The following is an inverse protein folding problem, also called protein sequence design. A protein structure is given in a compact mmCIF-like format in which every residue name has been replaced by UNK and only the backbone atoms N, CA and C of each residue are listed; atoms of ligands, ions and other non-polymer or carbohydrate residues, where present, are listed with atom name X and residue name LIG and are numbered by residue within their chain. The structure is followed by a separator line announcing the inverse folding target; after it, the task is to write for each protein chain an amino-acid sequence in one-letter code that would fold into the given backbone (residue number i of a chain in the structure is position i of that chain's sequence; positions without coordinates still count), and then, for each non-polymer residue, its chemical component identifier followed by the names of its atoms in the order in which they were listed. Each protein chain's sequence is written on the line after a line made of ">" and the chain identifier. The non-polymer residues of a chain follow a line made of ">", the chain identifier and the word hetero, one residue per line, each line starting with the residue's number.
data_IF_383085881742
#
_entry.id   IF_383085881742
#
_cell.length_a   1.000
_cell.length_b   1.000
_cell.length_c   1.000
_cell.angle_alpha   90.00
_cell.angle_beta   90.00
_cell.angle_gamma   90.00
#
_symmetry.space_group_name_H-M   'P 1'
#
loop_
_entity.id
_entity.type
_entity.pdbx_description
1 polymer ?
#
# COMPACT_ATOMS: atom_id res chain seq x y z
N UNK A 1 -22.41 4.46 -1.63
CA UNK A 1 -22.58 5.90 -1.09
C UNK A 1 -22.90 5.09 0.16
N UNK A 2 -22.24 5.99 1.38
CA UNK A 2 -22.22 5.34 2.90
C UNK A 2 -23.32 6.46 3.16
N UNK A 3 -24.62 5.57 3.90
CA UNK A 3 -25.87 6.46 4.21
C UNK A 3 -25.59 7.28 5.13
N UNK A 4 -24.80 7.26 5.63
CA UNK A 4 -24.42 8.16 7.22
C UNK A 4 -22.74 8.19 7.18
N UNK A 5 -22.11 9.03 6.43
CA UNK A 5 -20.55 9.24 6.11
C UNK A 5 -19.86 9.49 7.92
N UNK A 6 -20.48 10.44 8.67
CA UNK A 6 -20.18 10.74 10.45
C UNK A 6 -20.25 9.78 10.67
N UNK A 7 -21.46 8.87 11.04
CA UNK A 7 -21.40 7.76 11.52
C UNK A 7 -20.30 6.52 11.57
N UNK A 8 -19.79 6.14 9.79
CA UNK A 8 -19.21 5.42 9.27
C UNK A 8 -17.53 5.90 10.03
N UNK A 9 -17.21 7.13 9.71
CA UNK A 9 -16.03 8.07 10.73
C UNK A 9 -15.78 8.00 11.67
N UNK A 10 -16.56 7.88 12.26
CA UNK A 10 -16.69 7.92 13.87
C UNK A 10 -16.96 6.14 14.52
N UNK A 11 -17.43 5.34 13.94
CA UNK A 11 -16.92 4.01 14.04
C UNK A 11 -15.51 3.91 14.15
N UNK A 12 -15.52 3.68 12.87
CA UNK A 12 -14.16 3.53 12.47
C UNK A 12 -12.76 4.01 13.43
N UNK A 13 -13.02 5.45 13.69
CA UNK A 13 -12.10 6.02 14.70
C UNK A 13 -11.74 5.63 15.81
N UNK A 14 -13.27 5.20 16.55
CA UNK A 14 -13.38 4.59 17.55
C UNK A 14 -12.41 2.86 17.52
N UNK A 15 -12.56 2.27 16.76
CA UNK A 15 -12.00 0.87 16.13
C UNK A 15 -10.39 0.99 16.54
N UNK A 16 -9.97 2.33 15.30
CA UNK A 16 -8.90 2.14 15.56
C UNK A 16 -8.16 2.65 16.58
N UNK A 17 -8.66 4.02 17.04
CA UNK A 17 -8.14 3.74 18.40
C UNK A 17 -7.97 2.80 19.75
N UNK A 18 -9.59 1.84 19.55
CA UNK A 18 -8.95 0.91 20.88
C UNK A 18 -8.04 -0.22 20.24
N UNK A 19 -7.63 -0.47 18.93
CA UNK A 19 -6.72 -1.05 18.32
C UNK A 19 -5.41 -0.69 18.48
N UNK A 20 -5.08 0.89 19.11
CA UNK A 20 -3.78 1.70 19.32
C UNK A 20 -4.04 1.57 20.97
N UNK A 21 -4.63 1.53 21.66
CA UNK A 21 -4.63 0.96 22.99
C UNK A 21 -4.13 -0.18 23.52
N UNK A 22 -4.74 -1.13 22.52
CA UNK A 22 -3.96 -2.99 22.56
C UNK A 22 -2.53 -2.95 22.39
N UNK A 23 -2.43 -2.55 20.79
CA UNK A 23 -0.95 -2.50 20.20
C UNK A 23 -0.73 -1.02 19.72
N UNK A 24 0.21 -0.29 20.78
CA UNK A 24 0.39 1.10 20.10
C UNK A 24 1.30 1.03 18.56
N UNK A 25 2.42 0.45 18.22
CA UNK A 25 2.96 -0.13 17.25
C UNK A 25 2.35 0.68 16.15
N UNK A 26 1.03 0.09 16.69
CA UNK A 26 0.08 0.45 14.86
C UNK A 26 -0.50 1.77 14.51
N UNK A 27 -0.70 2.22 15.66
CA UNK A 27 -1.20 4.12 15.53
C UNK A 27 0.14 4.69 14.71
N UNK A 28 1.47 4.48 14.45
CA UNK A 28 2.14 5.58 13.94
C UNK A 28 2.18 4.93 12.01
N UNK A 29 2.78 6.47 11.95
CA UNK A 29 2.50 6.38 10.17
C UNK A 29 3.64 5.75 9.88
N UNK A 30 5.02 5.26 10.45
CA UNK A 30 6.43 4.80 10.03
C UNK A 30 7.40 5.33 8.89
N UNK A 31 6.81 6.41 9.16
CA UNK A 31 8.11 7.71 8.30
C UNK A 31 9.08 7.68 8.95
N UNK A 32 8.97 8.01 10.58
CA UNK A 32 9.96 8.07 11.24
C UNK A 32 10.97 6.53 11.81
N UNK A 33 9.79 5.43 11.48
CA UNK A 33 10.03 4.33 12.73
C UNK A 33 11.05 3.52 11.38
N UNK A 34 10.64 3.95 9.72
CA UNK A 34 11.52 3.05 8.66
C UNK A 34 12.73 2.56 8.95
N UNK A 35 14.11 3.78 9.76
CA UNK A 35 15.09 3.00 9.75
C UNK A 35 15.21 2.14 11.19
N UNK A 36 13.86 2.19 12.04
CA UNK A 36 14.28 1.62 13.11
C UNK A 36 13.77 0.14 12.79
N UNK A 37 12.95 -0.03 11.60
CA UNK A 37 12.43 -0.81 11.22
C UNK A 37 13.54 -2.09 10.08
N UNK A 38 14.34 -0.52 9.74
CA UNK A 38 15.72 -1.40 8.58
C UNK A 38 16.31 -2.00 9.59
N UNK A 39 16.73 -1.37 10.75
CA UNK A 39 17.47 -1.94 11.91
C UNK A 39 16.66 -2.32 13.39
N UNK A 40 16.56 -3.28 13.47
CA UNK A 40 16.20 -3.64 14.81
C UNK A 40 16.35 -3.62 15.87
N UNK A 41 17.65 -3.08 16.01
CA UNK A 41 18.53 -2.40 17.53
C UNK A 41 18.47 -1.46 17.86
N UNK A 42 17.55 -0.91 16.96
CA UNK A 42 16.92 0.75 17.84
C UNK A 42 15.68 0.54 18.58
N UNK A 43 15.93 1.90 19.58
CA UNK A 43 14.55 1.65 20.60
C UNK A 43 13.52 2.62 19.88
N UNK A 44 12.27 2.54 20.17
CA UNK A 44 11.31 3.25 19.71
C UNK A 44 10.80 3.85 20.70
N UNK A 45 11.07 5.02 21.12
CA UNK A 45 10.91 6.46 22.00
C UNK A 45 9.95 7.16 22.38
N UNK A 46 9.14 7.06 20.40
CA UNK A 46 8.09 8.15 20.46
C UNK A 46 6.94 7.09 20.73
N UNK A 47 6.58 6.28 21.01
CA UNK A 47 5.59 5.28 21.59
C UNK A 47 4.71 5.65 22.49
N UNK A 48 3.31 6.07 22.33
CA UNK A 48 2.83 6.13 23.38
C UNK A 48 1.63 5.70 22.89
N UNK A 49 0.85 5.49 23.97
CA UNK A 49 1.30 4.98 25.43
C UNK A 49 1.87 4.31 25.80
N UNK A 50 3.13 4.18 26.31
CA UNK A 50 4.53 3.69 26.86
C UNK A 50 4.07 2.39 27.52
N UNK A 51 3.11 1.83 28.02
CA UNK A 51 2.13 1.02 28.04
C UNK A 51 1.11 0.80 27.27
N UNK A 52 0.83 -0.51 26.51
CA UNK A 52 -0.23 -1.30 26.21
C UNK A 52 -1.31 -2.33 27.48
N UNK A 53 -2.02 -2.55 27.05
CA UNK A 53 -2.90 -3.75 27.92
C UNK A 53 -1.87 -4.84 27.74
N UNK A 54 -1.28 -5.41 26.29
CA UNK A 54 -0.59 -6.46 26.14
C UNK A 54 1.12 -6.44 26.23
N UNK A 55 1.38 -5.69 27.31
CA UNK A 55 2.97 -5.61 28.18
C UNK A 55 3.92 -5.13 27.02
N UNK A 56 3.59 -3.83 26.45
CA UNK A 56 4.96 -3.49 25.92
C UNK A 56 6.04 -3.27 26.15
N UNK A 57 6.17 -3.52 27.09
CA UNK A 57 7.51 -3.02 27.63
C UNK A 57 8.77 -4.11 26.77
N UNK A 58 7.96 -4.68 26.02
CA UNK A 58 8.66 -6.03 25.12
C UNK A 58 9.39 -5.51 24.11
N UNK A 59 8.42 -3.99 23.32
CA UNK A 59 8.55 -3.07 22.17
C UNK A 59 9.95 -2.35 22.69
N UNK A 60 9.73 -1.85 24.40
CA UNK A 60 10.39 -0.58 24.55
C UNK A 60 11.91 -0.65 24.34
N UNK A 61 12.09 -2.35 25.04
CA UNK A 61 13.34 -2.51 25.40
C UNK A 61 14.54 -3.19 24.14
N UNK A 62 13.57 -3.28 22.64
CA UNK A 62 14.15 -4.15 21.69
C UNK A 62 14.05 -5.56 21.10
N UNK A 63 13.15 -6.43 22.45
CA UNK A 63 13.25 -7.76 22.45
C UNK A 63 11.51 -7.70 21.96
N UNK A 64 11.75 -7.56 20.28
CA UNK A 64 10.82 -8.17 19.60
C UNK A 64 10.81 -9.75 19.50
N UNK A 65 9.63 -10.68 19.82
CA UNK A 65 9.53 -11.97 19.18
C UNK A 65 8.72 -12.18 17.83
N UNK A 66 8.76 -13.10 17.31
CA UNK A 66 8.03 -13.84 16.61
C UNK A 66 6.94 -13.53 16.22
N UNK A 67 6.12 -14.12 16.96
CA UNK A 67 4.97 -13.31 17.55
C UNK A 67 4.29 -12.10 17.74
N UNK A 68 5.13 -11.19 17.85
CA UNK A 68 4.77 -9.94 18.22
C UNK A 68 5.20 -8.89 16.64
N UNK A 69 6.02 -9.58 15.87
CA UNK A 69 5.98 -9.11 14.53
C UNK A 69 4.58 -9.38 13.78
N UNK A 70 4.27 -10.76 14.26
CA UNK A 70 3.36 -10.85 13.62
C UNK A 70 2.08 -10.46 13.79
N UNK A 71 1.62 -10.04 15.14
CA UNK A 71 0.60 -9.95 15.34
C UNK A 71 0.22 -8.38 15.27
N UNK A 72 1.70 -7.31 15.40
CA UNK A 72 1.79 -5.89 14.85
C UNK A 72 1.11 -6.19 13.54
N UNK A 73 2.02 -6.63 12.38
CA UNK A 73 1.44 -6.69 11.11
C UNK A 73 -0.39 -6.83 10.99
N UNK A 74 -0.45 -7.69 11.20
CA UNK A 74 -1.95 -8.21 11.07
C UNK A 74 -2.80 -7.18 12.13
N UNK A 75 -2.47 -6.76 12.91
CA UNK A 75 -3.31 -5.28 13.30
C UNK A 75 -3.23 -4.46 12.57
N UNK A 76 -2.06 -4.05 11.87
CA UNK A 76 -1.98 -2.86 10.94
C UNK A 76 -2.75 -3.19 10.04
N UNK A 77 -2.65 -3.97 9.48
CA UNK A 77 -3.69 -4.82 8.30
C UNK A 77 -4.87 -4.22 8.11
N UNK A 78 -4.94 -4.69 9.35
CA UNK A 78 -6.94 -4.61 9.95
C UNK A 78 -6.85 -3.01 10.48
N UNK A 79 -6.48 -2.07 10.60
CA UNK A 79 -6.24 -1.37 11.31
C UNK A 79 -6.49 -0.01 9.57
N UNK A 80 -5.60 -0.80 8.60
CA UNK A 80 -5.52 0.20 7.29
C UNK A 80 -7.18 -0.16 6.72
N UNK A 81 -7.69 -1.16 7.13
CA UNK A 81 -8.95 -1.76 6.30
C UNK A 81 -9.87 -1.04 6.92
N UNK A 82 -9.98 -0.92 8.25
CA UNK A 82 -10.94 -0.06 8.93
C UNK A 82 -10.31 1.48 8.55
N UNK A 83 -9.41 2.20 8.49
CA UNK A 83 -9.37 3.73 8.04
C UNK A 83 -10.03 3.47 6.45
N UNK A 84 -9.24 2.89 5.54
CA UNK A 84 -10.08 2.72 3.94
C UNK A 84 -11.48 2.69 4.02
N UNK A 85 -12.08 1.52 4.92
CA UNK A 85 -13.87 2.07 4.90
C UNK A 85 -14.41 2.50 5.05
N UNK A 86 -13.98 3.12 6.52
CA UNK A 86 -14.87 4.22 6.97
C UNK A 86 -14.29 5.85 6.31
N UNK A 87 -13.92 6.24 5.31
CA UNK A 87 -13.69 7.27 4.33
C UNK A 87 -12.90 8.70 4.81
N UNK A 88 -11.96 7.86 5.69
CA UNK A 88 -10.81 8.96 6.21
C UNK A 88 -9.76 8.93 5.09
N UNK A 89 -9.15 10.24 4.80
CA UNK A 89 -8.86 10.73 3.79
C UNK A 89 -7.47 10.99 4.51
N UNK A 90 -6.05 9.33 4.27
CA UNK A 90 -5.21 9.50 4.67
C UNK A 90 -4.30 9.00 3.42
N UNK A 91 -3.01 8.98 3.19
CA UNK A 91 -1.96 7.85 2.55
C UNK A 91 -2.15 6.71 3.34
N UNK A 92 -2.18 5.35 2.15
CA UNK A 92 -1.82 4.27 2.91
C UNK A 92 -0.36 2.92 2.99
N UNK A 93 0.52 4.31 1.98
CA UNK A 93 1.84 3.50 1.36
C UNK A 93 2.45 3.14 2.80
N UNK A 94 2.89 4.56 3.88
CA UNK A 94 3.59 4.49 4.83
C UNK A 94 2.95 3.22 5.29
N UNK A 95 1.76 3.23 6.18
CA UNK A 95 1.24 1.75 6.56
C UNK A 95 1.85 0.42 6.40
N UNK A 96 1.65 0.26 5.11
CA UNK A 96 1.83 -0.40 4.42
C UNK A 96 3.33 -1.02 4.37
N UNK A 97 3.98 -0.07 4.25
CA UNK A 97 5.52 -0.40 4.72
C UNK A 97 5.98 -1.15 6.12
N UNK A 98 5.46 -0.22 7.11
CA UNK A 98 4.89 -0.81 7.84
C UNK A 98 5.04 -2.29 8.32
N UNK A 99 3.73 -2.71 7.94
CA UNK A 99 2.82 -3.82 8.21
C UNK A 99 3.87 -4.74 7.30
N UNK A 100 4.48 -4.72 6.08
CA UNK A 100 5.71 -5.29 5.33
C UNK A 100 6.49 -5.87 5.97
N UNK A 101 7.47 -4.78 6.80
CA UNK A 101 8.75 -5.13 7.78
C UNK A 101 8.66 -5.91 8.74
N UNK A 102 7.25 -5.61 9.48
CA UNK A 102 6.73 -6.36 10.58
C UNK A 102 6.68 -7.84 10.13
N UNK A 103 5.90 -7.77 8.74
CA UNK A 103 5.94 -9.22 8.65
C UNK A 103 6.98 -10.09 8.05
N UNK A 104 8.48 -9.32 7.19
CA UNK A 104 9.49 -9.92 6.95
C UNK A 104 10.31 -10.28 8.21
N UNK A 105 10.58 -9.30 9.02
CA UNK A 105 10.68 -9.40 10.58
C UNK A 105 10.24 -10.71 11.16
N UNK A 106 8.77 -11.10 11.58
CA UNK A 106 8.06 -12.19 11.50
C UNK A 106 8.89 -13.52 11.36
N UNK A 107 8.82 -13.31 9.37
CA UNK A 107 9.44 -14.30 8.28
C UNK A 107 10.72 -14.88 8.79
N UNK A 108 11.80 -13.65 9.06
CA UNK A 108 13.31 -14.23 9.30
C UNK A 108 13.19 -15.13 10.14
N UNK A 109 12.42 -15.02 11.75
CA UNK A 109 12.38 -15.77 12.78
C UNK A 109 11.58 -16.92 12.71
N UNK A 110 11.49 -17.04 11.66
CA UNK A 110 10.31 -18.53 11.67
C UNK A 110 11.70 -19.70 12.11
N UNK A 111 11.56 -20.80 12.95
CA UNK A 111 12.36 -21.46 13.08
C UNK A 111 12.06 -22.71 11.98
N UNK A 112 13.03 -23.14 11.59
CA UNK A 112 12.93 -24.74 10.71
C UNK A 112 13.06 -24.38 9.07
N UNK A 113 13.07 -22.33 8.61
CA UNK A 113 13.04 -22.49 6.75
C UNK A 113 14.99 -22.22 6.91
N UNK A 114 15.71 -22.72 6.65
CA UNK A 114 16.55 -22.56 5.84
C UNK A 114 17.47 -22.01 5.00
N UNK A 115 16.74 -21.57 4.39
CA UNK A 115 16.61 -20.85 3.35
C UNK A 115 16.40 -19.16 3.98
N UNK A 116 15.62 -18.93 5.20
CA UNK A 116 15.66 -17.86 5.72
C UNK A 116 16.31 -17.24 7.02
N UNK A 117 16.78 -18.43 7.88
CA UNK A 117 16.88 -17.78 9.40
C UNK A 117 18.42 -17.78 9.28
N UNK A 118 18.85 -16.60 7.95
CA UNK A 118 20.42 -16.61 8.33
C UNK A 118 20.33 -15.33 7.39
N UNK A 119 19.22 -14.65 6.72
CA UNK A 119 19.37 -13.38 5.99
C UNK A 119 19.22 -12.24 6.53
N UNK A 120 20.51 -11.09 6.24
CA UNK A 120 20.10 -9.59 7.02
C UNK A 120 18.20 -9.01 6.83
N UNK A 121 18.31 -9.02 8.05
CA UNK A 121 16.44 -8.39 8.81
C UNK A 121 16.18 -7.17 7.94
N UNK A 122 17.04 -6.53 7.51
CA UNK A 122 16.79 -5.26 6.82
C UNK A 122 16.23 -5.03 5.40
N UNK A 123 16.84 -6.72 4.87
CA UNK A 123 16.84 -7.36 3.61
C UNK A 123 15.03 -7.58 3.27
N UNK A 124 14.95 -9.42 4.33
CA UNK A 124 13.65 -9.33 4.53
C UNK A 124 12.29 -8.33 4.54
N UNK A 125 12.95 -7.46 5.83
CA UNK A 125 11.81 -6.47 6.03
C UNK A 125 11.35 -6.00 5.19
N UNK A 126 12.40 -5.15 4.29
CA UNK A 126 12.26 -3.91 3.21
C UNK A 126 11.96 -4.94 1.67
N UNK A 127 12.20 -5.95 1.41
CA UNK A 127 11.26 -7.01 0.38
C UNK A 127 10.29 -7.44 0.71
N UNK A 128 9.69 -7.79 1.79
CA UNK A 128 7.98 -8.01 2.14
C UNK A 128 7.11 -6.42 2.13
N UNK A 129 7.94 -5.38 2.56
CA UNK A 129 7.59 -3.77 2.50
C UNK A 129 7.23 -3.65 0.89
N UNK A 130 8.19 -4.00 0.06
CA UNK A 130 8.01 -3.64 -0.94
C UNK A 130 7.03 -4.38 -1.82
N UNK A 131 6.91 -5.46 -1.88
CA UNK A 131 5.95 -6.63 -2.55
C UNK A 131 4.75 -6.29 -1.51
N UNK A 132 4.39 -6.21 -0.57
CA UNK A 132 3.51 -6.00 0.33
C UNK A 132 2.54 -4.28 -0.78
N UNK A 133 3.33 -3.30 -0.48
CA UNK A 133 2.84 -1.89 -1.17
C UNK A 133 2.74 -2.26 -2.32
N UNK A 134 3.49 -2.76 -3.29
CA UNK A 134 3.33 -3.18 -4.73
C UNK A 134 2.03 -3.41 -5.19
N UNK A 135 1.75 -4.69 -4.21
CA UNK A 135 0.37 -5.27 -4.78
C UNK A 135 -0.27 -4.84 -4.74
N UNK A 136 -0.50 -3.59 -3.68
CA UNK A 136 -1.68 -2.30 -3.79
C UNK A 136 -1.76 -1.25 -4.99
N UNK A 137 -0.23 -0.68 -4.39
CA UNK A 137 0.14 0.47 -5.40
C UNK A 137 -0.09 0.78 -7.14
N UNK A 138 1.12 -0.64 -7.35
CA UNK A 138 1.16 -0.84 -8.42
C UNK A 138 1.91 -0.18 -8.95
N UNK A 139 2.99 -0.02 -8.04
CA UNK A 139 4.16 1.22 -7.84
C UNK A 139 5.93 0.08 -7.85
N UNK A 140 5.83 -0.81 -8.92
CA UNK A 140 6.82 -1.37 -8.81
C UNK A 140 8.48 -0.19 -8.23
N UNK A 141 8.63 0.36 -9.13
CA UNK A 141 9.87 0.60 -9.36
C UNK A 141 9.84 2.41 -8.56
N UNK A 142 8.88 2.86 -8.14
CA UNK A 142 8.59 4.09 -7.06
C UNK A 142 9.07 3.37 -5.59
N UNK A 143 8.42 2.37 -5.13
CA UNK A 143 8.30 1.60 -3.95
C UNK A 143 9.64 1.02 -4.04
N UNK A 144 10.65 0.52 -4.61
CA UNK A 144 11.57 0.16 -4.62
C UNK A 144 12.92 1.43 -4.48
N UNK A 145 12.91 2.50 -5.35
CA UNK A 145 13.25 3.51 -4.89
C UNK A 145 13.42 4.49 -3.64
N UNK A 146 11.41 4.56 -2.77
CA UNK A 146 11.89 4.82 -1.42
C UNK A 146 12.15 4.03 -0.45
N UNK A 147 11.91 2.70 -0.58
CA UNK A 147 12.48 1.36 0.45
C UNK A 147 14.40 2.58 0.51
N UNK A 148 14.98 2.45 -0.86
CA UNK A 148 16.09 2.09 -1.03
C UNK A 148 16.68 3.30 0.10
N UNK A 149 15.96 4.83 -0.65
CA UNK A 149 16.11 5.74 -0.10
C UNK A 149 15.78 5.89 1.97
N UNK A 150 15.09 5.71 2.01
CA UNK A 150 14.46 5.36 3.61
C UNK A 150 15.06 4.70 4.56
N UNK A 151 15.31 3.34 3.86
CA UNK A 151 16.15 2.67 4.89
C UNK A 151 17.61 2.87 5.02
N UNK A 152 18.14 3.79 3.82
CA UNK A 152 19.60 3.91 3.82
C UNK A 152 20.53 3.09 3.67
N UNK A 153 19.92 1.96 3.47
CA UNK A 153 20.77 0.74 2.83
C UNK A 153 20.62 0.25 1.20
N UNK A 154 21.74 0.60 0.47
CA UNK A 154 21.88 0.64 -1.24
C UNK A 154 21.13 -1.00 -1.13
N UNK A 155 22.20 -1.74 -0.73
CA UNK A 155 21.71 -2.88 -1.08
C UNK A 155 20.08 -3.75 -0.94
N UNK A 156 19.30 -2.83 -0.45
CA UNK A 156 17.69 -3.29 -0.48
C UNK A 156 17.17 -2.94 -1.87
N UNK A 157 18.18 -2.37 -2.84
CA UNK A 157 17.29 -1.96 -3.72
C UNK A 157 17.02 -3.59 -5.02
N UNK A 158 17.98 -4.52 -4.73
CA UNK A 158 17.84 -5.14 -5.25
C UNK A 158 16.61 -6.48 -4.96
N UNK A 159 17.11 -7.01 -4.14
CA UNK A 159 15.33 -7.94 -3.36
C UNK A 159 14.79 -6.69 -3.13
N UNK A 160 14.33 -5.70 -2.88
CA UNK A 160 12.86 -4.88 -3.16
C UNK A 160 12.41 -5.04 -4.58
N UNK A 161 13.15 -4.53 -5.71
CA UNK A 161 12.46 -4.64 -6.89
C UNK A 161 11.86 -6.04 -7.49
N UNK A 162 13.24 -7.09 -6.90
CA UNK A 162 12.74 -8.79 -7.17
C UNK A 162 11.33 -8.75 -6.74
N UNK A 163 11.03 -8.53 -5.15
CA UNK A 163 9.71 -8.85 -4.56
C UNK A 163 8.40 -7.83 -5.09
N UNK A 164 8.90 -6.73 -5.38
CA UNK A 164 7.69 -5.70 -5.97
C UNK A 164 7.32 -6.30 -6.97
N UNK A 165 8.41 -6.83 -8.23
CA UNK A 165 8.34 -7.42 -9.72
C UNK A 165 7.11 -8.56 -9.12
N UNK A 166 7.62 -9.75 -8.23
CA UNK A 166 6.74 -10.94 -8.33
C UNK A 166 5.06 -10.20 -7.54
N UNK A 167 5.35 -9.67 -6.94
CA UNK A 167 4.19 -9.34 -6.23
C UNK A 167 3.00 -8.53 -7.21
N UNK A 168 3.37 -7.44 -8.23
CA UNK A 168 2.96 -6.94 -8.93
C UNK A 168 2.43 -7.61 -10.49
N UNK A 169 3.22 -9.04 -11.10
CA UNK A 169 2.83 -9.90 -11.62
C UNK A 169 1.73 -10.80 -11.07
N UNK A 170 1.65 -11.53 -9.75
CA UNK A 170 1.17 -12.45 -8.78
C UNK A 170 -0.42 -11.47 -8.47
N UNK A 171 -0.33 -10.35 -9.13
CA UNK A 171 -1.96 -9.62 -8.85
C UNK A 171 -2.30 -9.15 -9.56
N UNK A 172 -1.30 -9.20 -10.81
CA UNK A 172 -2.23 -8.45 -12.23
C UNK A 172 -3.30 -8.14 -12.27
N UNK A 173 -4.31 -9.18 -12.19
CA UNK A 173 -5.78 -9.56 -12.22
C UNK A 173 -6.83 -9.20 -11.53
N UNK A 174 -6.27 -8.42 -10.09
CA UNK A 174 -6.98 -7.78 -9.03
C UNK A 174 -6.54 -6.66 -8.61
N UNK A 175 -6.74 -5.53 -9.39
CA UNK A 175 -6.01 -4.43 -9.17
C UNK A 175 -7.13 -3.69 -8.08
N UNK A 176 -6.70 -3.37 -6.60
CA UNK A 176 -7.27 -2.83 -5.62
C UNK A 176 -7.63 -1.24 -5.87
N UNK A 177 -6.80 -0.63 -6.39
CA UNK A 177 -6.47 0.77 -6.61
C UNK A 177 -6.92 0.70 -8.06
N UNK A 178 -8.30 1.47 -8.37
CA UNK A 178 -8.88 1.82 -9.80
C UNK A 178 -7.90 3.15 -10.19
N UNK A 179 -7.34 2.81 -11.37
CA UNK A 179 -6.92 4.32 -12.31
C UNK A 179 -8.08 5.60 -11.87
N UNK A 180 -7.43 6.58 -11.27
CA UNK A 180 -8.29 7.78 -10.88
C UNK A 180 -8.10 8.15 -12.39
N UNK A 181 -7.34 8.11 -13.29
CA UNK A 181 -8.00 9.08 -14.36
C UNK A 181 -8.04 8.13 -15.78
N UNK A 182 -9.14 8.34 -16.44
CA UNK A 182 -9.42 7.55 -17.70
C UNK A 182 -8.36 7.91 -18.74
N UNK A 183 -7.80 7.13 -19.50
CA UNK A 183 -6.85 7.18 -19.85
C UNK A 183 -6.97 7.44 -21.60
N UNK A 184 -8.26 8.49 -21.75
CA UNK A 184 -8.63 8.74 -23.05
C UNK A 184 -7.63 8.80 -24.06
N UNK A 185 -6.26 9.65 -23.66
CA UNK A 185 -5.16 9.28 -24.39
C UNK A 185 -4.53 7.81 -24.96
N UNK A 186 -4.51 7.23 -24.04
CA UNK A 186 -4.12 5.36 -24.50
C UNK A 186 -5.14 5.25 -25.60
N UNK A 187 -6.73 5.63 -25.45
CA UNK A 187 -7.03 5.12 -26.41
C UNK A 187 -7.24 5.66 -27.69
N UNK A 188 -7.16 7.15 -27.65
CA UNK A 188 -6.60 7.65 -28.90
C UNK A 188 -5.68 7.04 -29.79
N UNK A 189 -4.35 6.73 -28.97
CA UNK A 189 -3.59 6.54 -29.61
C UNK A 189 -3.74 5.34 -30.51
N UNK A 190 -4.24 4.08 -29.45
CA UNK A 190 -4.66 2.88 -29.80
C UNK A 190 -5.64 2.98 -31.32
N UNK A 191 -6.55 4.20 -31.31
CA UNK A 191 -7.32 4.28 -32.62
C UNK A 191 -6.54 5.00 -33.82
N UNK A 192 -5.53 5.90 -33.22
CA UNK A 192 -4.59 6.41 -34.50
C UNK A 192 -3.46 5.07 -35.23
N UNK A 193 -2.78 4.56 -34.55
CA UNK A 193 -2.06 3.57 -35.11
C UNK A 193 -2.80 2.20 -35.48
N UNK A 194 -4.00 2.10 -35.04
CA UNK A 194 -5.60 1.46 -35.84
C UNK A 194 -5.46 2.04 -37.30
N UNK A 195 -5.48 3.06 -37.57
CA UNK A 195 -6.00 4.04 -38.75
C UNK A 195 -4.78 3.74 -39.97
N UNK A 196 -3.64 3.96 -39.02
CA UNK A 196 -2.28 3.93 -39.67
C UNK A 196 -2.19 2.24 -40.68
N UNK A 197 -2.37 1.55 -39.63
CA UNK A 197 -2.39 0.01 -39.80
C UNK A 197 -3.02 -0.56 -40.85
N UNK A 198 -4.53 0.02 -41.13
CA UNK A 198 -5.51 -0.11 -42.30
C UNK A 198 -5.33 0.93 -43.01
N UNK A 199 -4.05 1.13 -43.35
CA UNK A 199 -3.68 2.07 -44.50
C UNK A 199 -4.51 3.25 -44.88
N UNK A 200 -5.34 4.16 -43.54
CA UNK A 200 -5.77 5.62 -43.76
C UNK A 200 -7.66 4.97 -44.64
N UNK A 201 -8.12 3.31 -44.59
CA UNK A 201 -9.42 3.50 -44.77
C UNK A 201 -10.38 4.05 -43.60
N UNK A 202 -11.08 4.87 -44.31
CA UNK A 202 -12.12 5.35 -43.12
C UNK A 202 -12.86 4.09 -42.45
N UNK A 203 -12.93 3.84 -40.94
CA UNK A 203 -13.60 3.09 -40.38
C UNK A 203 -15.30 3.57 -41.05
N UNK A 204 -15.90 2.27 -41.35
CA UNK A 204 -17.44 2.17 -42.26
C UNK A 204 -18.22 2.23 -40.56
N UNK A 205 -18.88 3.82 -40.09
CA UNK A 205 -19.68 4.08 -39.10
C UNK A 205 -20.92 2.89 -39.54
N UNK A 206 -21.26 1.86 -38.48
CA UNK A 206 -22.15 1.23 -38.33
C UNK A 206 -23.46 2.22 -38.52
N UNK A 207 -24.38 2.13 -38.73
CA UNK A 207 -25.62 3.31 -38.81
C UNK A 207 -26.59 2.80 -37.60
N UNK A 208 -25.64 1.69 -37.02
CA UNK A 208 -26.90 0.98 -35.68
C UNK A 208 -26.50 2.10 -34.54
N UNK A 209 -25.58 3.31 -34.83
CA UNK A 209 -24.85 4.61 -33.38
C UNK A 209 -25.45 5.76 -33.80
N UNK A 210 -26.72 6.17 -34.87
CA UNK A 210 -26.95 7.38 -35.53
C UNK A 210 -27.99 7.82 -34.55
N UNK A 211 -28.37 7.48 -33.08
CA UNK A 211 -29.77 7.62 -32.72
C UNK A 211 -29.62 8.61 -31.11
N UNK A 212 -27.95 9.31 -30.72
CA UNK A 212 -28.73 10.43 -29.78
C UNK A 212 -28.06 11.50 -30.80
N UNK A 213 -28.45 12.30 -31.41
CA UNK A 213 -28.35 13.70 -31.99
C UNK A 213 -28.32 14.67 -31.25
N UNK A 214 -27.29 15.45 -31.19
CA UNK A 214 -27.54 17.22 -30.67
C UNK A 214 -28.88 17.78 -30.93
N UNK A 215 -28.94 18.73 -30.11
CA UNK A 215 -30.65 19.00 -30.75
C UNK A 215 -30.42 21.05 -29.70
N UNK A 216 -29.18 21.58 -30.43
CA UNK A 216 -29.29 23.47 -30.14
C UNK A 216 -28.45 24.06 -28.95
N UNK A 217 -27.73 24.97 -29.82
CA UNK A 217 -27.11 26.31 -29.79
C UNK A 217 -28.26 27.18 -29.75
N UNK A 218 -28.30 28.14 -28.79
CA UNK A 218 -27.66 29.67 -28.77
C UNK A 218 -29.24 30.35 -28.50
N UNK A 219 -29.25 32.04 -28.07
CA UNK A 219 -29.73 32.98 -27.72
C UNK A 219 -30.80 33.06 -26.43
N UNK A 220 -30.52 33.69 -25.28
CA UNK A 220 -31.00 34.85 -25.10
C UNK A 220 -30.72 35.65 -24.33
N UNK A 221 -30.01 36.61 -24.40
CA UNK A 221 -30.22 38.14 -23.52
C UNK A 221 -30.94 38.74 -22.99
N UNK A 222 -31.27 38.76 -21.91
CA UNK A 222 -32.08 39.83 -21.21
C UNK A 222 -31.70 39.88 -19.68
#
# INVERSE_FOLDING_TARGET
>A
EHKTPIMSGLVGGLLIGLIGIFLPPTMFWAEYEMKTLADNSLPLWHIWPKGGFYGTEKFLNGHYTLWSWLLVAFFKLLAISITVLSGFRGGFIFPLFYAGASLGHGLADIPGIPFVSGLPPVITAMAMSAGLNTAITRTPFATTLILTTLSGHPEVAAPAIASALTAFFLTMNWPFVKPQRDRADISLMALSFGEEADGGRPMRRDPSQSGVGESSESSDGL
#
